data_IF_263782814007
#
_entry.id   IF_263782814007
#
_cell.length_a   1.000
_cell.length_b   1.000
_cell.length_c   1.000
_cell.angle_alpha   90.00
_cell.angle_beta   90.00
_cell.angle_gamma   90.00
#
_symmetry.space_group_name_H-M   'P 1'
#
loop_
_entity.id
_entity.type
_entity.pdbx_description
1 polymer ?
#
# COMPACT_ATOMS: atom_id res chain seq x y z
N UNK A 1 -10.79 6.20 -0.37
CA UNK A 1 -10.62 5.02 0.60
C UNK A 1 -10.65 5.50 2.37
N UNK A 2 -11.36 4.66 3.05
CA UNK A 2 -11.38 5.39 4.15
C UNK A 2 -10.54 4.65 5.81
N UNK A 3 -10.56 4.96 6.63
CA UNK A 3 -10.17 4.63 7.92
C UNK A 3 -10.73 3.14 8.05
N UNK A 4 -9.55 2.34 8.73
CA UNK A 4 -10.01 1.22 8.74
C UNK A 4 -10.10 0.15 7.75
N UNK A 5 -9.68 0.79 6.11
CA UNK A 5 -9.95 -0.53 5.45
C UNK A 5 -8.78 -0.53 5.04
N UNK A 6 -8.62 -1.88 4.37
CA UNK A 6 -7.36 -2.47 4.23
C UNK A 6 -6.82 -2.33 2.77
N UNK A 7 -5.60 -2.04 2.44
CA UNK A 7 -5.07 -1.88 1.13
C UNK A 7 -3.60 -2.35 1.33
N UNK A 8 -3.48 -2.65 -0.16
CA UNK A 8 -2.27 -2.81 -1.01
C UNK A 8 -1.42 -1.58 -1.37
N UNK A 9 -0.18 -2.14 -1.74
CA UNK A 9 0.52 -0.81 -2.30
C UNK A 9 1.65 -1.59 -3.34
N UNK A 10 1.37 -2.35 -3.96
CA UNK A 10 2.22 -3.37 -4.91
C UNK A 10 3.27 -3.88 -4.05
N UNK A 11 3.42 -4.19 -2.86
CA UNK A 11 4.49 -5.17 -2.15
C UNK A 11 4.20 -6.07 -2.00
N UNK A 12 4.73 -7.36 -2.15
CA UNK A 12 5.00 -8.75 -1.51
C UNK A 12 6.08 -9.21 -1.49
N UNK A 13 6.70 -10.02 -0.73
CA UNK A 13 7.98 -10.84 -0.38
C UNK A 13 8.47 -11.31 -1.74
N UNK A 14 9.95 -11.28 -1.86
CA UNK A 14 10.36 -11.68 -2.90
C UNK A 14 10.21 -11.33 -4.55
N UNK A 15 9.38 -10.09 -4.65
CA UNK A 15 8.91 -9.74 -5.95
C UNK A 15 10.07 -9.66 -7.16
N UNK A 16 11.62 -9.72 -6.97
CA UNK A 16 12.35 -9.81 -7.92
C UNK A 16 12.94 -11.20 -8.19
N UNK A 17 12.34 -12.23 -7.63
CA UNK A 17 12.63 -13.81 -7.51
C UNK A 17 11.85 -13.72 -9.10
N UNK A 18 11.54 -15.36 -9.07
CA UNK A 18 10.79 -16.21 -10.42
C UNK A 18 9.50 -16.15 -9.68
N UNK A 19 8.31 -15.72 -10.31
CA UNK A 19 6.97 -15.44 -9.48
C UNK A 19 6.89 -16.82 -8.94
N UNK A 20 6.85 -17.87 -9.18
CA UNK A 20 6.67 -18.93 -8.33
C UNK A 20 7.12 -18.59 -6.89
N UNK A 21 7.72 -18.05 -6.75
CA UNK A 21 8.26 -17.91 -5.17
C UNK A 21 8.37 -16.19 -4.55
N UNK A 22 6.80 -16.10 -5.18
CA UNK A 22 6.64 -14.50 -4.88
C UNK A 22 5.29 -14.77 -3.11
N UNK A 23 5.98 -14.08 -2.62
CA UNK A 23 4.59 -14.03 -0.99
C UNK A 23 3.43 -13.75 -1.37
N UNK A 24 2.54 -13.36 -0.97
CA UNK A 24 1.33 -13.04 -0.53
C UNK A 24 1.32 -11.27 -1.05
N UNK A 25 0.46 -10.46 -1.90
CA UNK A 25 0.48 -9.21 -0.78
C UNK A 25 0.48 -8.83 0.30
N UNK A 26 1.51 -8.01 0.37
CA UNK A 26 1.57 -7.35 1.61
C UNK A 26 0.22 -6.72 1.91
N UNK A 27 -0.48 -6.59 2.87
CA UNK A 27 -1.82 -5.38 3.24
C UNK A 27 -1.45 -4.76 4.24
N UNK A 28 -2.08 -4.07 4.39
CA UNK A 28 -1.52 -2.80 5.75
C UNK A 28 -3.62 -2.06 5.63
N UNK A 29 -3.63 -1.68 7.23
CA UNK A 29 -4.67 -0.58 7.42
C UNK A 29 -4.36 0.73 7.55
N UNK A 30 -5.37 1.27 6.77
CA UNK A 30 -5.34 2.50 6.87
C UNK A 30 -5.59 3.15 8.49
N UNK A 31 -5.00 3.80 8.83
CA UNK A 31 -5.18 4.60 10.03
C UNK A 31 -5.32 5.91 10.26
N UNK A 32 -6.54 6.40 11.34
CA UNK A 32 -6.66 7.71 11.08
C UNK A 32 -5.39 8.86 11.54
N UNK A 33 -5.02 9.89 10.85
CA UNK A 33 -3.99 10.82 10.98
C UNK A 33 -3.53 11.34 12.25
N UNK A 34 -5.08 11.24 12.98
CA UNK A 34 -4.98 11.66 14.67
C UNK A 34 -4.54 11.01 15.68
N UNK A 35 -4.65 9.58 14.62
CA UNK A 35 -3.89 8.08 15.91
C UNK A 35 -3.08 8.50 16.50
N UNK A 36 -2.64 8.55 17.63
CA UNK A 36 -1.33 9.00 18.63
C UNK A 36 0.03 8.16 18.07
N UNK A 37 -0.44 6.74 17.54
CA UNK A 37 0.94 5.75 16.85
C UNK A 37 1.10 5.90 15.52
N UNK A 38 0.35 7.10 14.32
CA UNK A 38 0.93 7.40 13.44
C UNK A 38 2.21 8.56 13.53
N UNK A 39 2.54 9.26 15.42
CA UNK A 39 3.04 10.13 15.16
C UNK A 39 3.87 9.41 16.15
N UNK A 40 3.84 8.17 16.79
CA UNK A 40 4.77 7.87 17.68
C UNK A 40 6.41 7.96 16.84
N UNK A 41 7.42 8.59 17.48
CA UNK A 41 8.64 8.78 17.25
C UNK A 41 8.85 9.34 16.16
N UNK A 42 8.08 10.38 15.87
CA UNK A 42 8.33 11.50 14.91
C UNK A 42 9.17 12.31 14.99
N UNK A 43 9.98 13.29 14.35
CA UNK A 43 10.08 14.54 14.46
C UNK A 43 9.33 15.71 15.06
N UNK A 44 8.04 15.53 14.88
CA UNK A 44 7.60 16.41 15.93
C UNK A 44 6.83 16.24 17.18
N UNK A 45 6.90 14.99 17.54
CA UNK A 45 6.99 14.05 18.85
C UNK A 45 7.66 12.34 19.23
N UNK A 46 8.97 13.16 19.59
CA UNK A 46 10.35 11.91 19.89
C UNK A 46 9.62 11.60 21.02
N UNK A 47 8.48 10.72 21.11
CA UNK A 47 8.08 9.89 22.48
C UNK A 47 7.26 8.99 21.80
N UNK A 48 7.61 7.99 22.48
CA UNK A 48 6.94 6.91 21.84
C UNK A 48 5.43 6.84 22.47
N UNK A 49 4.72 7.83 22.84
CA UNK A 49 3.41 7.65 23.26
C UNK A 49 2.58 9.50 23.59
N UNK A 50 2.49 10.18 21.89
CA UNK A 50 2.66 11.64 22.08
C UNK A 50 1.12 11.78 22.86
N UNK A 51 0.79 12.99 23.37
CA UNK A 51 -0.21 13.23 24.00
C UNK A 51 -1.31 13.40 22.53
N UNK A 52 -2.44 13.52 22.70
CA UNK A 52 -3.71 13.22 22.03
C UNK A 52 -4.06 14.60 21.42
N UNK A 53 -3.88 15.60 22.57
CA UNK A 53 -4.80 16.79 22.21
C UNK A 53 -3.65 17.45 21.21
N UNK A 54 -2.47 17.29 21.54
CA UNK A 54 -0.99 17.69 20.59
C UNK A 54 -1.15 17.12 19.28
N UNK A 55 -1.26 16.00 19.08
CA UNK A 55 -1.38 15.26 17.43
C UNK A 55 -2.89 15.88 16.93
N UNK A 56 -4.12 15.66 17.78
CA UNK A 56 -4.96 16.21 16.99
C UNK A 56 -4.36 17.93 16.34
N UNK A 57 -3.95 18.73 17.52
CA UNK A 57 -4.01 20.14 16.83
C UNK A 57 -2.80 20.39 15.60
N UNK A 58 -1.43 19.52 15.75
CA UNK A 58 -0.92 19.06 14.67
C UNK A 58 -1.61 18.88 13.25
N UNK A 59 -2.25 17.75 13.38
CA UNK A 59 -2.82 17.01 12.36
C UNK A 59 -4.35 18.41 11.44
N UNK A 60 -4.63 19.15 12.47
CA UNK A 60 -5.65 20.37 12.17
C UNK A 60 -4.78 21.17 11.37
N UNK A 61 -3.39 21.52 12.24
CA UNK A 61 -2.72 22.85 11.40
C UNK A 61 -2.23 21.86 9.63
N UNK A 62 -1.57 20.49 9.89
CA UNK A 62 -1.74 19.96 8.91
C UNK A 62 -2.26 19.73 7.58
N UNK A 63 -3.53 19.73 7.77
CA UNK A 63 -4.81 19.69 7.39
C UNK A 63 -5.00 21.17 5.97
N UNK A 64 -5.11 21.86 7.39
CA UNK A 64 -5.19 23.52 6.95
C UNK A 64 -4.35 23.58 5.76
N UNK A 65 -2.81 23.24 5.50
CA UNK A 65 -1.60 23.22 5.02
C UNK A 65 -1.79 22.68 3.72
N UNK A 66 -2.96 21.56 3.35
CA UNK A 66 -2.58 20.71 2.09
C UNK A 66 -1.84 19.75 2.52
N UNK A 67 -1.00 19.85 3.75
CA UNK A 67 -0.31 18.70 3.65
C UNK A 67 -0.25 17.48 3.49
N UNK A 68 -1.95 17.28 3.98
CA UNK A 68 -2.56 15.70 4.30
C UNK A 68 -3.06 15.27 2.88
N UNK A 69 -3.53 15.80 2.09
CA UNK A 69 -4.26 15.80 1.09
C UNK A 69 -4.41 14.41 -0.17
N UNK A 70 -3.08 14.28 -0.05
CA UNK A 70 -2.58 12.88 -0.81
C UNK A 70 -2.06 12.06 -0.03
N UNK A 71 -1.98 11.74 1.05
CA UNK A 71 -1.10 11.06 1.70
C UNK A 71 -2.10 10.32 3.09
N UNK A 72 -1.52 9.16 3.41
CA UNK A 72 -2.69 8.88 4.57
C UNK A 72 -1.06 7.58 5.09
N UNK A 73 -1.71 7.51 6.51
CA UNK A 73 -0.77 6.67 7.40
C UNK A 73 -1.59 4.90 7.22
N UNK A 74 -0.55 4.00 7.13
CA UNK A 74 -1.34 2.84 6.78
C UNK A 74 -0.28 2.11 8.34
N UNK A 75 -0.79 1.17 9.01
CA UNK A 75 -0.44 -0.06 9.32
C UNK A 75 -0.51 -1.15 8.69
N UNK A 76 1.02 -1.37 8.48
CA UNK A 76 1.32 -2.73 7.29
C UNK A 76 1.61 -4.01 8.47
N UNK A 77 0.91 -4.67 8.24
CA UNK A 77 1.15 -6.29 9.31
C UNK A 77 1.62 -7.17 8.45
N UNK A 78 3.07 -7.28 8.58
CA UNK A 78 4.17 -8.62 8.16
C UNK A 78 3.93 -10.36 8.81
N UNK A 79 4.06 -10.87 8.05
CA UNK A 79 3.70 -12.66 8.48
C UNK A 79 4.80 -13.01 10.11
N UNK A 80 5.23 -11.90 10.05
CA UNK A 80 5.93 -12.40 11.81
C UNK A 80 5.36 -11.22 12.99
N UNK A 81 4.28 -11.55 12.92
CA UNK A 81 3.70 -10.62 13.55
C UNK A 81 4.23 -9.05 13.79
N UNK A 82 5.18 -7.86 13.09
CA UNK A 82 5.92 -7.52 12.70
C UNK A 82 4.69 -6.05 12.25
N UNK A 83 4.16 -4.80 13.38
CA UNK A 83 3.88 -3.92 12.67
C UNK A 83 4.43 -2.91 12.41
N UNK A 84 4.15 -2.06 11.12
CA UNK A 84 4.84 -0.94 10.73
C UNK A 84 3.94 0.21 10.51
N UNK A 85 4.09 1.46 10.81
CA UNK A 85 3.40 2.29 10.68
C UNK A 85 4.49 3.35 9.34
N UNK A 86 3.74 3.82 8.28
CA UNK A 86 4.07 4.30 7.27
C UNK A 86 3.43 5.21 6.24
N UNK A 87 3.72 6.59 6.08
CA UNK A 87 2.97 7.44 5.53
C UNK A 87 2.95 7.64 3.62
N UNK A 88 1.63 6.85 3.36
CA UNK A 88 1.90 6.21 1.98
C UNK A 88 0.87 7.21 0.86
N UNK A 89 1.40 7.62 -0.12
CA UNK A 89 0.61 8.60 -0.73
C UNK A 89 -0.80 7.61 -1.77
N UNK A 90 -1.83 8.29 -1.48
CA UNK A 90 -3.29 7.70 -1.81
C UNK A 90 -3.07 6.99 -3.41
N UNK A 91 -2.31 7.76 -4.36
CA UNK A 91 -1.80 7.12 -5.81
C UNK A 91 -1.40 5.98 -6.03
N UNK A 92 -0.70 5.33 -4.41
CA UNK A 92 -0.06 4.33 -4.53
C UNK A 92 -0.98 2.95 -4.22
N UNK A 93 -2.32 3.73 -3.24
CA UNK A 93 -2.86 2.66 -3.13
C UNK A 93 -3.93 1.39 -3.61
N UNK A 94 -4.07 0.78 -3.11
CA UNK A 94 -5.24 -0.29 -3.78
C UNK A 94 -6.32 -1.13 -3.02
N UNK A 95 -7.52 -0.83 -3.53
CA UNK A 95 -8.56 -1.61 -2.47
C UNK A 95 -7.72 -3.30 -1.96
N UNK A 96 -7.45 -4.00 -0.42
CA UNK A 96 -7.26 -5.45 -1.23
C UNK A 96 -7.85 -6.30 -1.75
N UNK A 97 -9.12 -6.22 -2.28
CA UNK A 97 -9.55 -6.84 -3.47
C UNK A 97 -8.61 -6.69 -4.41
N UNK A 98 -8.59 -5.51 -5.36
CA UNK A 98 -7.89 -4.72 -6.61
C UNK A 98 -6.02 -4.94 -6.17
N UNK A 99 -5.51 -4.82 -5.12
CA UNK A 99 -4.37 -5.67 -5.33
C UNK A 99 -4.13 -6.57 -5.21
N UNK A 100 -5.24 -7.86 -4.24
CA UNK A 100 -5.01 -9.03 -5.17
C UNK A 100 -5.12 -9.62 -6.99
N UNK A 101 -6.29 -8.61 -7.17
CA UNK A 101 -5.96 -9.21 -8.83
C UNK A 101 -5.05 -8.78 -9.51
N UNK A 102 -4.27 -7.11 -9.23
CA UNK A 102 -3.24 -6.27 -10.02
C UNK A 102 -1.91 -7.76 -9.52
N UNK A 103 -1.97 -8.24 -8.55
CA UNK A 103 -0.97 -9.37 -7.95
C UNK A 103 -1.05 -10.25 -9.06
N UNK A 104 -2.16 -11.32 -9.27
CA UNK A 104 -2.72 -12.26 -9.87
C UNK A 104 -2.31 -11.98 -11.51
N UNK A 105 -2.71 -10.53 -12.01
CA UNK A 105 -2.19 -10.38 -13.69
C UNK A 105 -1.06 -10.08 -13.81
N UNK A 106 -0.02 -9.64 -12.41
CA UNK A 106 1.56 -9.40 -12.78
C UNK A 106 2.19 -10.74 -12.73
N UNK A 107 1.61 -11.81 -11.79
CA UNK A 107 1.90 -12.91 -11.62
C UNK A 107 1.73 -13.62 -13.10
N UNK A 108 0.98 -13.61 -13.29
CA UNK A 108 0.60 -14.64 -15.15
C UNK A 108 1.26 -13.06 -15.85
N UNK A 109 1.54 -12.28 -16.16
CA UNK A 109 2.15 -11.45 -16.90
C UNK A 109 3.86 -11.70 -16.87
N UNK A 110 4.41 -11.74 -16.06
CA UNK A 110 5.72 -12.26 -15.93
C UNK A 110 5.99 -13.74 -16.19
N UNK A 111 5.15 -14.67 -15.53
CA UNK A 111 4.98 -16.36 -15.89
C UNK A 111 4.95 -16.75 -17.84
N UNK A 112 4.01 -15.87 -18.09
CA UNK A 112 3.69 -15.85 -19.50
C UNK A 112 5.48 -15.30 -20.42
N UNK A 113 5.88 -14.09 -19.88
CA UNK A 113 7.19 -13.78 -20.21
C UNK A 113 8.11 -15.14 -20.10
N UNK A 114 8.23 -15.39 -19.29
CA UNK A 114 9.49 -16.54 -18.88
C UNK A 114 9.36 -17.46 -19.56
N UNK A 115 8.10 -18.70 -19.53
CA UNK A 115 7.61 -19.44 -20.83
C UNK A 115 7.97 -19.71 -22.22
N UNK A 116 7.72 -18.29 -22.57
CA UNK A 116 7.40 -17.95 -24.04
C UNK A 116 8.61 -17.54 -24.19
N UNK A 117 9.46 -17.11 -23.34
CA UNK A 117 10.80 -16.59 -23.40
C UNK A 117 10.77 -15.26 -24.21
N UNK A 118 9.98 -14.11 -23.96
CA UNK A 118 9.34 -13.13 -24.90
C UNK A 118 10.01 -11.76 -24.65
N UNK A 119 10.77 -11.62 -25.83
CA UNK A 119 11.53 -10.28 -26.59
C UNK A 119 10.95 -9.08 -25.77
N UNK A 120 9.39 -9.02 -25.89
CA UNK A 120 8.17 -7.86 -25.55
C UNK A 120 7.17 -8.44 -25.05
N UNK A 121 6.97 -7.30 -23.82
CA UNK A 121 6.06 -7.74 -22.45
C UNK A 121 4.74 -7.42 -22.87
N UNK A 122 4.02 -8.03 -23.25
CA UNK A 122 2.42 -7.80 -23.18
C UNK A 122 1.77 -6.86 -22.62
N UNK A 123 0.61 -6.22 -22.79
CA UNK A 123 -0.14 -4.72 -21.62
C UNK A 123 -0.55 -6.03 -20.52
N UNK A 124 -0.60 -5.37 -19.44
CA UNK A 124 -1.19 -5.72 -18.15
C UNK A 124 -2.40 -6.11 -18.10
N UNK A 125 -3.55 -5.18 -19.17
CA UNK A 125 -4.70 -5.61 -19.74
C UNK A 125 -5.10 -6.75 -20.04
N UNK A 126 -4.34 -7.10 -20.81
CA UNK A 126 -4.44 -8.92 -21.06
C UNK A 126 -4.79 -9.45 -20.08
N UNK A 127 -4.05 -9.35 -18.87
CA UNK A 127 -3.83 -10.49 -17.74
C UNK A 127 -5.07 -9.94 -16.68
N UNK A 128 -5.85 -8.74 -17.18
CA UNK A 128 -6.60 -8.74 -15.79
C UNK A 128 -8.27 -9.19 -16.55
N UNK A 129 -9.16 -9.41 -15.53
CA UNK A 129 -10.68 -9.35 -15.79
C UNK A 129 -11.10 -8.38 -16.23
N UNK A 130 -12.43 -8.62 -16.65
CA UNK A 130 -13.18 -7.48 -17.88
C UNK A 130 -13.71 -6.45 -17.05
N UNK A 131 -13.33 -6.57 -15.82
CA UNK A 131 -14.07 -4.60 -14.73
C UNK A 131 -12.83 -4.25 -14.16
N UNK A 132 -11.31 -4.72 -14.46
CA UNK A 132 -10.31 -4.24 -13.38
C UNK A 132 -9.38 -3.32 -14.73
N UNK A 133 -9.59 -3.46 -15.41
CA UNK A 133 -8.76 -2.89 -16.54
C UNK A 133 -8.16 -1.35 -16.13
N UNK A 134 -8.89 -0.70 -15.19
CA UNK A 134 -8.19 0.80 -14.46
C UNK A 134 -7.09 0.47 -13.79
N UNK A 135 -6.70 -0.90 -13.37
CA UNK A 135 -5.62 -1.23 -12.91
C UNK A 135 -4.38 -1.59 -13.97
N UNK A 136 -4.26 -1.93 -15.17
CA UNK A 136 -3.40 -1.92 -16.09
C UNK A 136 -2.57 -0.28 -16.16
N UNK A 137 -3.11 0.78 -15.54
CA UNK A 137 -2.84 2.14 -15.28
C UNK A 137 -2.19 2.54 -13.80
N UNK A 138 -2.47 1.36 -12.98
CA UNK A 138 -1.76 1.62 -11.82
C UNK A 138 -0.23 1.76 -11.55
#
# INVERSE_FOLDING_TARGET
MKTGEWVGAGHWANRFSHPRDWGKPLLGRILDPADRRVWSNSFEFPVASPDGAAVMSLVLKQQAAGLLDDKVPIEWHFDNNLRIIRWELLVNLRTAKDEHIYYNAIKSQRLDEINHRRTKRRPLSEFLPNGSIHLAHA
#
